data_IF_789546151262
#
_entry.id   IF_789546151262
#
_cell.length_a   1.000
_cell.length_b   1.000
_cell.length_c   1.000
_cell.angle_alpha   90.00
_cell.angle_beta   90.00
_cell.angle_gamma   90.00
#
_symmetry.space_group_name_H-M   'P 1'
#
loop_
_entity.id
_entity.type
_entity.pdbx_description
1 polymer ?
#
# COMPACT_ATOMS: atom_id res chain seq x y z
N UNK A 1 -6.98 -21.25 1.23
CA UNK A 1 -7.54 -19.86 1.75
C UNK A 1 -7.92 -19.36 -0.23
N UNK A 2 -9.35 -19.05 -0.52
CA UNK A 2 -9.89 -18.60 -1.56
C UNK A 2 -8.77 -17.41 -1.96
N UNK A 3 -8.11 -16.93 -2.33
CA UNK A 3 -7.40 -15.78 -3.45
C UNK A 3 -8.79 -14.74 -3.62
N UNK A 4 -9.57 -15.68 -4.75
CA UNK A 4 -10.73 -14.87 -5.05
C UNK A 4 -11.78 -14.22 -4.04
N UNK A 5 -11.71 -14.60 -2.78
CA UNK A 5 -12.47 -13.71 -2.05
C UNK A 5 -12.22 -12.92 -1.30
N UNK A 6 -10.47 -12.64 -1.54
CA UNK A 6 -9.50 -11.72 -0.84
C UNK A 6 -9.81 -10.74 -2.32
N UNK A 7 -9.55 -10.95 -3.47
CA UNK A 7 -9.52 -10.12 -3.92
C UNK A 7 -10.88 -9.29 -4.82
N UNK A 8 -12.12 -9.83 -4.30
CA UNK A 8 -13.34 -9.23 -4.23
C UNK A 8 -13.41 -8.12 -2.94
N UNK A 9 -12.83 -8.60 -1.79
CA UNK A 9 -13.04 -8.26 -0.60
C UNK A 9 -12.26 -6.22 -1.30
N UNK A 10 -10.91 -6.66 -1.55
CA UNK A 10 -10.01 -5.58 -2.11
C UNK A 10 -10.96 -5.04 -2.79
N UNK A 11 -11.08 -5.36 -3.63
CA UNK A 11 -11.77 -4.69 -4.83
C UNK A 11 -13.57 -3.69 -4.37
N UNK A 12 -13.98 -4.19 -2.80
CA UNK A 12 -15.43 -3.50 -2.83
C UNK A 12 -14.26 -2.49 -1.65
N UNK A 13 -13.66 -2.72 -0.92
CA UNK A 13 -12.76 -1.78 -0.14
C UNK A 13 -12.16 -0.26 -1.11
N UNK A 14 -11.49 -0.88 -2.32
CA UNK A 14 -10.93 0.49 -2.90
C UNK A 14 -12.56 1.58 -3.44
N UNK A 15 -13.49 0.73 -3.91
CA UNK A 15 -14.78 1.41 -4.06
C UNK A 15 -15.07 2.90 -2.93
N UNK A 16 -14.92 2.66 -1.79
CA UNK A 16 -15.10 3.36 -1.06
C UNK A 16 -13.88 3.86 -0.65
N UNK A 17 -12.89 3.69 -0.78
CA UNK A 17 -12.09 4.81 -0.68
C UNK A 17 -11.59 5.91 -2.12
N UNK A 18 -12.08 5.79 -2.87
CA UNK A 18 -12.26 6.48 -3.80
C UNK A 18 -13.23 8.10 -3.28
N UNK A 19 -14.18 7.75 -2.42
CA UNK A 19 -15.18 8.72 -2.07
C UNK A 19 -14.41 9.64 -0.52
N UNK A 20 -13.22 9.19 -0.27
CA UNK A 20 -12.55 9.70 1.07
C UNK A 20 -11.77 11.29 0.59
N UNK A 21 -12.32 12.03 1.19
CA UNK A 21 -11.75 13.52 1.23
C UNK A 21 -10.23 13.53 1.28
N UNK A 22 -9.40 14.04 0.44
CA UNK A 22 -8.17 14.73 0.50
C UNK A 22 -7.42 14.83 1.80
N UNK A 23 -8.16 15.75 2.82
CA UNK A 23 -7.63 16.02 4.25
C UNK A 23 -7.71 14.58 4.91
N UNK A 24 -8.84 13.31 4.92
CA UNK A 24 -9.21 12.23 5.33
C UNK A 24 -7.70 11.66 5.06
N UNK A 25 -7.23 11.30 3.67
CA UNK A 25 -6.34 10.31 3.56
C UNK A 25 -5.02 11.10 3.77
N UNK A 26 -5.12 12.14 3.78
CA UNK A 26 -3.81 13.27 4.47
C UNK A 26 -3.32 12.53 5.69
N UNK A 27 -4.92 12.61 6.73
CA UNK A 27 -4.55 12.73 8.20
C UNK A 27 -4.72 11.27 8.74
N UNK A 28 -4.82 9.78 7.62
CA UNK A 28 -4.45 8.64 7.55
C UNK A 28 -2.93 8.47 7.30
N UNK A 29 -2.37 8.43 6.72
CA UNK A 29 -0.88 8.93 6.13
C UNK A 29 0.01 9.54 7.16
N UNK A 30 -0.34 10.67 7.92
CA UNK A 30 0.45 11.17 8.67
C UNK A 30 0.18 10.31 9.88
N UNK A 31 -0.90 9.69 10.42
CA UNK A 31 -0.97 8.65 11.57
C UNK A 31 -0.07 7.30 11.62
N UNK A 32 -0.19 6.58 10.03
CA UNK A 32 0.80 5.56 9.21
C UNK A 32 2.24 6.32 10.12
N UNK A 33 2.66 7.02 9.70
CA UNK A 33 4.20 7.69 10.29
C UNK A 33 4.20 7.51 11.36
N UNK A 34 3.35 8.14 12.05
CA UNK A 34 3.25 7.88 14.06
C UNK A 34 3.43 6.32 14.43
N UNK A 35 2.48 6.05 13.31
CA UNK A 35 2.34 4.20 14.04
C UNK A 35 3.49 3.43 13.92
N UNK A 36 4.14 3.61 12.59
CA UNK A 36 5.44 3.41 12.11
C UNK A 36 6.87 3.91 13.42
N UNK A 37 6.61 4.68 13.58
CA UNK A 37 7.61 5.29 14.92
C UNK A 37 7.14 4.59 16.06
N UNK A 38 6.32 4.74 16.48
CA UNK A 38 6.00 4.15 17.99
C UNK A 38 5.83 2.40 18.07
N UNK A 39 5.60 2.17 17.03
CA UNK A 39 5.84 0.83 16.83
C UNK A 39 7.34 -0.24 15.93
N UNK A 40 8.74 0.85 16.26
CA UNK A 40 9.14 0.64 15.93
C UNK A 40 10.05 -1.19 16.38
N UNK A 41 9.93 -0.85 17.97
CA UNK A 41 10.32 -1.89 18.57
C UNK A 41 10.27 -3.24 17.65
N UNK A 42 8.57 -3.23 17.74
CA UNK A 42 8.03 -4.47 17.24
C UNK A 42 8.11 -4.45 15.59
N UNK A 43 8.58 -3.63 14.72
CA UNK A 43 8.61 -4.19 13.22
C UNK A 43 9.93 -4.29 13.33
N UNK A 44 10.96 -3.99 14.13
CA UNK A 44 12.90 -4.49 14.44
C UNK A 44 12.74 -5.67 14.48
N UNK A 45 11.75 -5.94 15.63
CA UNK A 45 11.63 -7.55 16.41
C UNK A 45 11.60 -8.75 15.66
N UNK A 46 10.42 -8.21 14.57
CA UNK A 46 10.12 -9.00 13.47
C UNK A 46 10.77 -9.16 12.20
N UNK A 47 11.23 -7.75 11.40
CA UNK A 47 12.79 -8.02 10.81
C UNK A 47 13.46 -8.62 11.13
N UNK A 48 14.50 -8.59 12.71
CA UNK A 48 14.97 -9.93 13.27
C UNK A 48 15.11 -10.98 12.73
N UNK A 49 14.05 -11.70 12.66
CA UNK A 49 13.54 -13.30 12.30
C UNK A 49 14.13 -12.93 10.79
N UNK A 50 13.61 -12.27 10.17
CA UNK A 50 13.78 -12.40 8.64
C UNK A 50 15.41 -12.56 8.29
N UNK A 51 15.92 -11.85 9.06
CA UNK A 51 17.28 -11.54 8.81
C UNK A 51 18.59 -12.43 9.31
N UNK A 52 17.87 -13.55 10.47
CA UNK A 52 18.36 -14.58 11.25
C UNK A 52 17.92 -15.63 10.13
N UNK A 53 17.34 -15.33 9.42
CA UNK A 53 17.07 -16.67 7.97
C UNK A 53 17.67 -16.24 6.84
N UNK A 54 18.97 -15.48 6.89
CA UNK A 54 19.48 -14.81 5.56
C UNK A 54 21.05 -14.73 6.24
N UNK A 55 21.83 -15.59 5.44
CA UNK A 55 23.32 -14.82 5.63
C UNK A 55 23.74 -13.38 5.68
N UNK A 56 24.66 -13.51 6.19
CA UNK A 56 24.90 -11.87 6.42
C UNK A 56 25.63 -11.24 5.02
N UNK A 57 26.02 -12.39 4.36
CA UNK A 57 26.91 -12.25 2.97
C UNK A 57 26.01 -12.20 1.99
N UNK A 58 24.89 -12.59 1.81
CA UNK A 58 23.46 -12.44 0.86
C UNK A 58 24.06 -11.02 0.65
N UNK A 59 23.77 -10.67 -0.87
CA UNK A 59 23.91 -9.58 -1.35
C UNK A 59 22.11 -8.70 -0.75
N UNK A 60 21.26 -9.24 -0.65
CA UNK A 60 20.10 -9.27 -0.49
C UNK A 60 19.76 -8.42 1.67
N UNK A 61 20.84 -8.84 1.85
CA UNK A 61 20.89 -8.30 3.49
C UNK A 61 20.47 -7.72 3.76
N UNK A 62 21.49 -6.69 3.15
CA UNK A 62 21.43 -4.80 3.43
C UNK A 62 19.99 -4.36 3.21
N UNK A 63 19.43 -4.72 1.90
CA UNK A 63 18.17 -4.41 1.62
C UNK A 63 17.03 -4.70 2.52
N UNK A 64 17.11 -5.86 3.33
CA UNK A 64 16.21 -6.41 4.32
C UNK A 64 16.12 -5.85 5.53
N UNK A 65 17.48 -5.51 5.77
CA UNK A 65 17.16 -4.74 7.24
C UNK A 65 16.76 -3.68 7.39
N UNK A 66 15.96 -3.44 8.20
CA UNK A 66 15.50 -2.30 9.02
C UNK A 66 16.19 -2.31 10.19
N UNK A 67 16.62 -0.33 10.36
CA UNK A 67 16.80 -0.05 11.35
C UNK A 67 15.98 1.20 11.92
N UNK A 68 16.52 1.54 12.90
CA UNK A 68 15.51 3.10 13.70
C UNK A 68 15.28 4.23 12.66
N UNK A 69 17.00 4.12 11.70
CA UNK A 69 17.04 5.56 11.23
C UNK A 69 16.39 5.30 9.75
N UNK A 70 16.28 3.81 9.42
CA UNK A 70 15.31 3.67 7.96
C UNK A 70 14.08 3.67 8.31
N UNK A 71 13.34 3.43 9.64
CA UNK A 71 12.21 3.61 10.17
C UNK A 71 11.64 5.07 9.61
N UNK A 72 12.43 5.93 10.27
CA UNK A 72 12.48 7.34 10.34
C UNK A 72 12.49 8.03 8.93
N UNK A 73 13.33 7.59 8.67
CA UNK A 73 13.17 8.01 6.74
C UNK A 73 11.73 7.29 6.17
N UNK A 74 11.27 6.53 6.15
CA UNK A 74 10.05 5.96 5.56
C UNK A 74 8.99 6.95 6.31
N UNK A 75 8.79 6.54 7.79
CA UNK A 75 7.60 8.05 8.38
C UNK A 75 7.97 9.66 7.76
N UNK A 76 9.15 10.04 7.77
CA UNK A 76 9.24 10.99 6.72
C UNK A 76 9.08 11.44 5.17
N UNK A 77 8.63 9.99 4.65
CA UNK A 77 8.90 9.69 3.05
C UNK A 77 6.76 9.82 3.30
N UNK A 78 6.26 8.78 4.38
CA UNK A 78 5.03 9.06 4.08
C UNK A 78 4.81 10.05 4.32
N UNK A 79 4.83 10.74 5.27
CA UNK A 79 4.40 12.99 5.40
C UNK A 79 4.98 13.35 4.30
N UNK A 80 5.82 13.48 3.63
CA UNK A 80 5.88 13.76 2.52
C UNK A 80 4.97 13.65 1.46
N UNK A 81 4.79 12.42 0.86
CA UNK A 81 3.13 11.86 0.28
C UNK A 81 2.32 12.82 0.88
N UNK A 82 2.15 12.56 2.14
CA UNK A 82 0.40 13.77 3.02
C UNK A 82 0.82 14.86 2.64
N UNK A 83 1.76 15.41 1.98
CA UNK A 83 1.41 16.74 1.27
C UNK A 83 1.87 16.58 0.02
N UNK A 84 1.96 15.80 -0.95
CA UNK A 84 1.51 16.13 -2.22
C UNK A 84 -0.19 16.62 -2.65
N UNK A 85 -0.50 17.15 -3.81
CA UNK A 85 -1.94 17.70 -3.89
C UNK A 85 -2.08 16.61 -4.96
N UNK A 86 -3.60 16.02 -4.22
CA UNK A 86 -4.32 15.25 -4.74
C UNK A 86 -4.33 14.74 -6.22
N UNK A 87 -3.79 13.54 -6.88
CA UNK A 87 -3.70 13.30 -8.20
C UNK A 87 -5.53 13.05 -8.82
N UNK A 88 -6.59 12.97 -8.05
CA UNK A 88 -7.89 12.85 -8.30
C UNK A 88 -8.41 13.87 -8.27
N UNK A 89 -9.38 13.71 -9.56
CA UNK A 89 -10.34 14.86 -9.98
C UNK A 89 -9.70 16.01 -10.46
N UNK A 90 -8.80 15.93 -11.23
CA UNK A 90 -7.94 16.70 -11.75
C UNK A 90 -8.61 16.95 -12.83
N UNK A 91 -9.05 18.04 -13.27
CA UNK A 91 -9.08 18.45 -14.89
C UNK A 91 -8.12 18.73 -15.82
N UNK A 92 -8.07 16.92 -16.58
CA UNK A 92 -7.01 17.60 -17.73
C UNK A 92 -7.45 17.69 -18.93
N UNK A 93 -8.32 18.08 -19.43
CA UNK A 93 -9.39 18.86 -20.79
C UNK A 93 -10.21 18.90 -20.62
N UNK A 94 -10.58 20.34 -21.23
CA UNK A 94 -12.24 20.82 -20.81
C UNK A 94 -12.51 20.70 -22.70
N UNK A 95 -13.46 20.49 -23.50
CA UNK A 95 -14.12 21.36 -24.69
C UNK A 95 -15.77 21.44 -24.29
N UNK A 96 -15.96 22.40 -25.46
CA UNK A 96 -17.15 22.42 -25.61
C UNK A 96 -17.57 22.23 -27.01
N UNK A 97 -18.77 21.08 -27.72
CA UNK A 97 -18.98 21.11 -28.61
C UNK A 97 -20.17 22.04 -29.19
N UNK A 98 -20.07 22.38 -31.07
CA UNK A 98 -21.15 23.18 -31.68
C UNK A 98 -22.63 22.95 -30.81
N UNK A 99 -23.35 22.19 -30.33
CA UNK A 99 -24.13 21.94 -29.70
C UNK A 99 -24.07 22.26 -28.22
N UNK A 100 -23.52 22.76 -27.71
CA UNK A 100 -23.37 23.55 -26.34
C UNK A 100 -22.65 22.39 -25.52
N UNK A 101 -22.56 21.23 -25.68
CA UNK A 101 -22.47 20.06 -24.84
C UNK A 101 -20.79 20.62 -24.41
N UNK A 102 -20.62 20.32 -22.77
CA UNK A 102 -19.39 20.49 -21.75
C UNK A 102 -18.83 18.81 -21.84
N UNK A 103 -17.40 18.93 -22.49
CA UNK A 103 -16.80 17.45 -22.02
C UNK A 103 -15.36 18.18 -21.19
N UNK A 104 -15.44 16.82 -20.13
CA UNK A 104 -14.70 17.13 -19.13
C UNK A 104 -13.71 15.88 -18.88
N UNK A 105 -12.66 16.07 -19.22
CA UNK A 105 -11.64 14.67 -18.63
C UNK A 105 -11.01 14.79 -17.48
N UNK A 106 -11.48 14.00 -16.63
CA UNK A 106 -10.56 14.06 -15.49
C UNK A 106 -10.01 12.96 -15.42
N UNK A 107 -9.07 13.10 -13.90
CA UNK A 107 -8.42 11.46 -13.19
C UNK A 107 -8.68 11.17 -12.30
N UNK A 108 -8.88 9.84 -12.38
CA UNK A 108 -9.64 9.42 -11.64
C UNK A 108 -8.72 7.58 -11.05
N UNK A 109 -9.11 7.06 -10.07
CA UNK A 109 -7.94 5.90 -9.61
C UNK A 109 -8.27 4.95 -10.79
N UNK A 110 -6.96 4.06 -10.90
CA UNK A 110 -7.00 2.96 -11.76
C UNK A 110 -7.84 1.74 -10.46
N UNK A 111 -7.69 1.33 -9.57
CA UNK A 111 -8.71 0.67 -8.53
C UNK A 111 -8.17 -0.24 -7.97
N UNK A 112 -7.64 -1.45 -8.14
CA UNK A 112 -7.09 -2.25 -7.04
C UNK A 112 -5.45 -2.10 -8.17
N UNK A 113 -4.61 -2.41 -7.33
CA UNK A 113 -2.83 -2.33 -7.55
C UNK A 113 -2.71 -3.28 -7.10
N UNK A 114 -1.95 -4.17 -7.93
CA UNK A 114 -1.08 -5.43 -7.34
C UNK A 114 -0.02 -5.15 -7.18
N UNK A 115 1.33 -5.75 -6.23
CA UNK A 115 2.58 -5.32 -6.47
C UNK A 115 3.05 -6.36 -6.24
N UNK A 116 3.97 -6.83 -6.65
CA UNK A 116 4.82 -7.79 -6.30
C UNK A 116 6.64 -7.38 -6.49
N UNK A 117 7.13 -8.10 -4.77
CA UNK A 117 8.40 -7.15 -4.86
C UNK A 117 9.17 -8.40 -3.93
N UNK A 118 10.31 -8.05 -4.29
CA UNK A 118 11.20 -9.20 -2.71
C UNK A 118 11.86 -8.17 -1.70
N UNK A 119 12.75 -8.57 -1.15
CA UNK A 119 13.38 -8.70 0.24
C UNK A 119 13.46 -6.91 0.33
N UNK A 120 12.85 -6.21 0.31
CA UNK A 120 12.37 -4.91 0.80
C UNK A 120 11.37 -4.12 1.57
N UNK A 121 11.32 -4.83 2.80
CA UNK A 121 10.37 -4.40 3.90
C UNK A 121 9.39 -3.37 3.84
N UNK A 122 10.57 -1.81 3.30
CA UNK A 122 9.94 -0.71 2.95
C UNK A 122 8.77 -0.42 2.30
N UNK A 123 8.80 -1.21 1.09
CA UNK A 123 8.00 -1.14 0.05
C UNK A 123 6.49 -1.28 0.34
N UNK A 124 6.22 -2.30 1.54
CA UNK A 124 4.78 -2.01 1.92
C UNK A 124 4.29 -0.51 2.34
N UNK A 125 5.24 -0.24 2.94
CA UNK A 125 5.08 1.48 3.50
C UNK A 125 5.05 2.03 2.13
N UNK A 126 6.04 1.97 1.72
CA UNK A 126 5.78 3.48 0.00
C UNK A 126 5.10 3.22 -0.68
N UNK A 127 4.45 1.72 -0.85
CA UNK A 127 3.03 1.45 -2.17
C UNK A 127 1.98 1.92 -1.26
N UNK A 128 1.79 1.45 0.04
CA UNK A 128 0.30 1.88 0.70
C UNK A 128 -0.03 2.98 0.77
N UNK A 129 1.18 4.16 0.73
CA UNK A 129 1.15 5.39 0.95
C UNK A 129 0.86 6.31 0.04
N UNK A 130 1.53 5.46 -1.36
CA UNK A 130 1.02 5.89 -2.54
C UNK A 130 -0.74 5.72 -3.61
N UNK A 131 -0.88 4.55 -3.01
CA UNK A 131 -1.79 3.82 -3.39
C UNK A 131 -2.78 4.79 -2.68
N UNK A 132 -3.07 4.89 -1.24
CA UNK A 132 -3.42 5.94 -0.49
C UNK A 132 -3.80 6.83 -1.32
N UNK A 133 -2.67 7.95 -1.50
CA UNK A 133 -2.78 9.24 -1.61
C UNK A 133 -3.59 9.11 -3.32
N UNK A 134 -3.69 7.81 -3.87
CA UNK A 134 -4.26 8.20 -5.37
C UNK A 134 -5.09 7.38 -5.36
N UNK A 135 -5.82 7.49 -4.19
CA UNK A 135 -7.34 6.01 -4.30
C UNK A 135 -7.28 5.05 -4.91
N UNK A 136 -6.61 4.22 -4.86
CA UNK A 136 -5.97 2.77 -5.13
C UNK A 136 -6.77 2.08 -3.75
N UNK A 137 -6.77 1.08 -3.66
CA UNK A 137 -6.48 -0.16 -2.75
C UNK A 137 -5.25 -0.96 -3.93
N UNK A 138 -4.36 -1.28 -2.82
CA UNK A 138 -3.52 -2.30 -3.15
C UNK A 138 -3.41 -3.34 -2.84
N UNK A 139 -3.10 -4.74 -3.28
CA UNK A 139 -2.54 -5.97 -3.09
C UNK A 139 -0.93 -6.13 -3.33
N UNK A 140 -0.67 -6.44 -1.60
CA UNK A 140 0.96 -6.73 -2.13
C UNK A 140 1.51 -8.07 -1.73
N UNK A 141 2.40 -8.58 -2.69
CA UNK A 141 3.06 -9.40 -2.86
C UNK A 141 4.55 -9.88 -2.32
N UNK A 142 4.51 -9.63 -1.17
CA UNK A 142 6.12 -10.06 -1.19
C UNK A 142 6.82 -10.90 -1.17
N UNK A 143 8.05 -11.21 -1.29
CA UNK A 143 8.69 -12.50 -1.20
C UNK A 143 9.16 -13.27 0.16
N UNK A 144 9.44 -14.31 0.47
CA UNK A 144 9.65 -15.01 1.78
C UNK A 144 10.62 -15.02 2.41
N UNK A 145 11.78 -13.96 2.15
CA UNK A 145 12.94 -13.44 2.78
C UNK A 145 12.48 -12.60 3.63
N UNK A 146 11.31 -11.55 3.42
CA UNK A 146 10.63 -10.62 3.99
C UNK A 146 9.74 -10.92 4.85
N UNK A 147 9.04 -11.91 5.21
CA UNK A 147 7.71 -12.34 5.35
C UNK A 147 6.83 -11.62 6.68
N UNK A 148 8.05 -12.55 8.08
CA UNK A 148 7.41 -11.72 8.95
C UNK A 148 7.36 -10.06 9.39
N UNK A 149 8.61 -9.36 8.56
CA UNK A 149 9.14 -7.29 8.48
C UNK A 149 7.48 -7.38 8.00
N UNK A 150 7.18 -8.13 6.40
CA UNK A 150 6.30 -7.46 5.85
C UNK A 150 4.34 -7.71 6.47
N UNK A 151 4.19 -8.55 7.25
CA UNK A 151 3.16 -8.67 7.91
C UNK A 151 3.14 -7.67 9.17
N UNK A 152 4.30 -7.46 10.02
CA UNK A 152 4.33 -6.48 10.78
C UNK A 152 4.30 -4.81 10.48
N UNK A 153 4.33 -5.07 9.43
CA UNK A 153 4.21 -3.42 8.67
C UNK A 153 2.79 -3.40 8.15
N UNK A 154 2.16 -4.20 7.46
CA UNK A 154 0.88 -4.48 7.13
C UNK A 154 -0.56 -4.41 8.33
N UNK A 155 0.15 -5.22 9.31
CA UNK A 155 -0.10 -5.32 10.33
C UNK A 155 -0.82 -4.07 11.34
N UNK A 156 0.32 -2.95 11.13
CA UNK A 156 0.81 -1.40 11.92
C UNK A 156 -0.44 -0.64 11.18
N UNK A 157 -0.40 -0.65 9.63
CA UNK A 157 -1.20 -0.02 8.62
C UNK A 157 -2.38 -0.40 9.17
N UNK A 158 -3.14 -1.37 8.84
CA UNK A 158 -4.53 -2.20 9.30
C UNK A 158 -5.26 -1.50 10.65
N UNK A 159 -4.04 -1.80 12.14
CA UNK A 159 -4.53 -1.00 13.37
C UNK A 159 -4.98 0.71 13.37
N UNK A 160 -4.68 1.50 12.21
CA UNK A 160 -4.71 2.69 12.25
C UNK A 160 -5.83 2.67 10.96
N UNK A 161 -5.96 2.36 10.24
CA UNK A 161 -6.99 1.80 8.99
C UNK A 161 -8.81 1.94 10.17
N UNK A 162 -8.25 0.75 11.18
CA UNK A 162 -9.29 0.22 12.06
C UNK A 162 -9.90 1.50 13.48
N UNK A 163 -8.62 2.89 13.42
CA UNK A 163 -8.77 3.64 14.69
C UNK A 163 -9.43 4.89 13.54
N UNK A 164 -9.22 4.41 11.98
CA UNK A 164 -9.94 6.12 11.15
C UNK A 164 -11.39 5.39 10.51
N UNK A 165 -11.91 4.18 11.45
CA UNK A 165 -12.90 3.22 10.70
C UNK A 165 -12.76 3.07 9.14
N UNK A 166 -11.79 2.74 8.59
CA UNK A 166 -11.35 2.82 6.93
C UNK A 166 -11.81 1.02 7.14
N UNK A 167 -12.19 0.35 6.07
CA UNK A 167 -11.96 -1.10 5.54
C UNK A 167 -10.55 -1.36 5.38
N UNK A 168 -9.81 -2.22 6.23
CA UNK A 168 -8.92 -3.04 6.13
C UNK A 168 -7.96 -3.85 5.02
N UNK A 169 -9.28 -4.19 4.26
CA UNK A 169 -8.87 -4.89 2.82
C UNK A 169 -8.71 -3.72 1.95
N UNK A 170 -8.34 -2.59 2.18
CA UNK A 170 -8.12 -1.12 1.21
C UNK A 170 -6.89 -1.82 0.79
N UNK A 171 -5.81 -2.54 1.70
CA UNK A 171 -3.94 -3.31 1.51
C UNK A 171 -4.49 -4.41 2.14
N UNK A 172 -4.28 -5.47 1.35
CA UNK A 172 -4.19 -7.08 1.81
C UNK A 172 -2.84 -7.22 1.13
N UNK A 173 -2.12 -8.40 2.04
CA UNK A 173 -0.65 -9.08 1.80
C UNK A 173 -0.58 -10.34 1.54
N UNK A 174 -0.48 -10.38 0.56
CA UNK A 174 -0.64 -12.44 0.17
C UNK A 174 0.20 -13.11 0.82
N UNK A 175 -0.12 -14.10 0.57
CA UNK A 175 0.70 -15.42 1.19
C UNK A 175 2.45 -15.27 0.67
N UNK A 176 3.70 -15.80 0.90
CA UNK A 176 4.93 -15.58 0.59
C UNK A 176 5.41 -16.75 -0.86
N UNK A 177 4.10 -17.62 -1.14
CA UNK A 177 4.34 -18.64 -1.41
C UNK A 177 4.42 -18.11 -3.52
N UNK A 178 4.60 -19.10 -4.37
CA UNK A 178 4.41 -18.94 -5.77
C UNK A 178 3.21 -19.13 -5.84
N UNK A 179 2.36 -19.42 -5.67
CA UNK A 179 0.88 -19.96 -5.95
C UNK A 179 0.36 -18.73 -6.07
N UNK A 180 0.45 -17.93 -4.94
CA UNK A 180 -0.10 -16.67 -4.57
C UNK A 180 0.34 -15.52 -5.77
N UNK A 181 1.31 -15.74 -5.98
CA UNK A 181 2.31 -14.96 -7.31
C UNK A 181 0.91 -15.47 -8.68
N UNK A 182 1.02 -16.43 -8.77
CA UNK A 182 0.23 -16.90 -9.73
C UNK A 182 -1.00 -16.42 -9.83
N UNK A 183 -1.87 -16.95 -8.75
CA UNK A 183 -3.20 -16.30 -8.59
C UNK A 183 -3.09 -14.56 -9.03
N UNK A 184 -2.50 -13.81 -8.45
CA UNK A 184 -2.69 -12.68 -8.31
C UNK A 184 -2.19 -11.94 -9.62
N UNK A 185 -1.41 -12.92 -10.61
CA UNK A 185 -1.26 -12.77 -11.96
C UNK A 185 -2.07 -12.89 -13.06
N UNK A 186 -3.20 -14.26 -12.44
CA UNK A 186 -4.13 -14.09 -13.14
C UNK A 186 -5.81 -13.47 -12.76
N UNK A 187 -5.53 -12.57 -11.70
CA UNK A 187 -6.57 -11.66 -10.92
C UNK A 187 -7.62 -11.06 -12.00
N UNK A 188 -7.47 -11.48 -13.27
CA UNK A 188 -8.25 -10.55 -14.07
C UNK A 188 -9.78 -10.46 -13.62
N UNK A 189 -10.32 -9.01 -13.82
CA UNK A 189 -11.62 -8.49 -13.68
C UNK A 189 -11.58 -8.12 -11.97
N UNK A 190 -10.43 -8.32 -11.15
CA UNK A 190 -10.25 -8.08 -9.68
C UNK A 190 -9.46 -6.72 -9.16
N UNK A 191 -8.08 -6.97 -9.83
CA UNK A 191 -6.81 -6.17 -10.28
C UNK A 191 -6.46 -5.65 -11.81
N UNK A 192 -6.43 -4.27 -11.22
CA UNK A 192 -6.43 -3.74 -12.62
C UNK A 192 -5.65 -2.98 -13.24
N UNK A 193 -4.26 -3.31 -11.92
CA UNK A 193 -2.46 -3.18 -12.54
C UNK A 193 -2.10 -3.47 -11.66
#
# INVERSE_FOLDING_TARGET
MNLNDTFAAVQAAGRHLALLPDDRINQILNAVAEAALEQTSYILSENRKDLERMSPDNPKYDRLRLTEERLRGIASDIRNVATLPSPLGRILKESIRPNGMRLTKISVPFGVIGIIYEARPNVSFDVFSLCLKSGNACILKGGSDADYSNRAIVEVIHQVLRQFNIDTHMVELLPADREATRELLHAAGYVDL
#
